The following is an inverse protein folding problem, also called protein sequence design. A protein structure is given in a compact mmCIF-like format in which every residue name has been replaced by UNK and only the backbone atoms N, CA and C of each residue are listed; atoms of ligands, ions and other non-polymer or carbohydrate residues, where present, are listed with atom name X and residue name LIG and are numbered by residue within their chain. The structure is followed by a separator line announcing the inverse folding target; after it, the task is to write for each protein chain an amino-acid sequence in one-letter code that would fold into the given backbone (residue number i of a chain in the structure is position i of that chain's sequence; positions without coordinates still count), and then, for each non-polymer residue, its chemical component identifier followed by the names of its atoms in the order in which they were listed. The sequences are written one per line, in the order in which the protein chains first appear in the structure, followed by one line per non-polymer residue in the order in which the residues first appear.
data_IF_960972979549
#
_entry.id   IF_960972979549
#
_cell.length_a   1.000
_cell.length_b   1.000
_cell.length_c   1.000
_cell.angle_alpha   90.00
_cell.angle_beta   90.00
_cell.angle_gamma   90.00
#
_symmetry.space_group_name_H-M   'P 1'
#
loop_
_entity.id
_entity.type
_entity.pdbx_description
1 polymer ?
#
# COMPACT_ATOMS: atom_id res chain seq x y z
N UNK A 1 6.10 3.51 11.74
CA UNK A 1 6.22 5.03 11.14
C UNK A 1 4.88 5.28 10.36
N UNK A 2 4.01 6.40 9.83
CA UNK A 2 2.78 6.17 9.55
C UNK A 2 3.08 6.99 7.94
N UNK A 3 2.91 6.92 6.84
CA UNK A 3 2.97 7.47 5.68
C UNK A 3 1.67 7.30 4.86
N UNK A 4 1.30 8.51 4.36
CA UNK A 4 0.37 8.57 3.29
C UNK A 4 0.29 9.32 1.84
N UNK A 5 -0.32 8.09 0.87
CA UNK A 5 -0.27 8.18 -0.34
C UNK A 5 -1.56 8.54 -0.91
N UNK A 6 -1.65 9.50 -1.96
CA UNK A 6 -3.02 9.23 -3.05
C UNK A 6 -2.53 8.29 -3.96
N UNK A 7 -4.36 7.90 -3.92
CA UNK A 7 -4.62 6.84 -5.12
C UNK A 7 -5.69 6.92 -5.36
N UNK A 8 -6.03 6.60 -6.59
CA UNK A 8 -7.65 6.61 -7.08
C UNK A 8 -7.87 4.99 -7.89
N UNK A 9 -9.55 4.93 -7.22
CA UNK A 9 -9.83 4.05 -7.71
C UNK A 9 -11.15 3.97 -9.16
N UNK A 10 -11.16 3.23 -9.89
CA UNK A 10 -11.78 2.83 -11.00
C UNK A 10 -13.42 2.69 -10.25
N UNK A 11 -14.81 3.63 -10.65
CA UNK A 11 -15.74 3.14 -10.64
C UNK A 11 -16.21 3.49 -12.17
N UNK A 12 -16.77 2.37 -13.12
CA UNK A 12 -17.19 2.53 -13.81
C UNK A 12 -16.43 3.30 -14.72
N UNK A 13 -15.92 4.46 -15.42
CA UNK A 13 -15.21 5.73 -15.61
C UNK A 13 -14.93 6.56 -14.66
N UNK A 14 -15.56 6.37 -13.57
CA UNK A 14 -14.97 7.89 -12.91
C UNK A 14 -13.76 7.33 -11.79
N UNK A 15 -13.04 8.09 -11.57
CA UNK A 15 -11.72 8.14 -10.69
C UNK A 15 -12.25 8.49 -9.26
N UNK A 16 -12.26 7.61 -8.34
CA UNK A 16 -12.20 8.02 -7.06
C UNK A 16 -11.22 7.93 -6.26
N UNK A 17 -11.43 8.82 -5.55
CA UNK A 17 -9.81 9.42 -4.74
C UNK A 17 -9.88 8.43 -3.49
N UNK A 18 -8.98 7.98 -2.80
CA UNK A 18 -8.17 6.77 -2.53
C UNK A 18 -6.78 7.10 -1.67
N UNK A 19 -6.88 7.20 -0.63
CA UNK A 19 -5.87 7.18 0.47
C UNK A 19 -5.31 5.78 1.02
N UNK A 20 -3.95 5.83 0.65
CA UNK A 20 -3.13 4.39 0.81
C UNK A 20 -2.55 5.07 2.31
N UNK A 21 -2.78 4.41 3.20
CA UNK A 21 -2.23 4.43 4.37
C UNK A 21 -1.43 3.64 5.16
N UNK A 22 -0.07 3.92 5.28
CA UNK A 22 1.03 2.65 5.11
C UNK A 22 1.39 2.86 6.85
N UNK A 23 1.09 1.86 7.86
CA UNK A 23 1.71 1.80 9.00
C UNK A 23 2.93 0.33 8.98
N UNK A 24 4.18 1.18 9.42
CA UNK A 24 5.50 -0.14 9.97
C UNK A 24 5.74 -0.32 11.40
N UNK A 25 5.04 -1.28 12.02
CA UNK A 25 4.80 -1.43 13.67
C UNK A 25 6.29 -2.58 13.86
N UNK A 26 6.66 -2.68 15.10
CA UNK A 26 7.80 -3.35 15.61
C UNK A 26 7.27 -4.83 16.07
N UNK A 27 6.21 -5.51 15.35
CA UNK A 27 6.06 -7.14 15.80
C UNK A 27 6.63 -7.69 14.98
N UNK A 28 5.98 -9.12 14.59
CA UNK A 28 6.04 -9.98 13.54
C UNK A 28 6.06 -9.62 12.02
N UNK A 29 6.26 -10.24 11.25
CA UNK A 29 6.66 -9.20 10.13
C UNK A 29 5.74 -9.84 9.43
N UNK A 30 4.94 -9.40 8.78
CA UNK A 30 3.25 -9.54 7.89
C UNK A 30 2.84 -8.40 7.50
N UNK A 31 2.34 -8.29 6.43
CA UNK A 31 1.66 -7.15 6.05
C UNK A 31 0.22 -7.96 5.79
N UNK A 32 -0.50 -6.67 5.93
CA UNK A 32 -2.23 -6.88 6.24
C UNK A 32 -2.73 -6.00 5.42
N UNK A 33 -3.41 -5.98 4.27
CA UNK A 33 -4.21 -4.80 3.90
C UNK A 33 -5.47 -4.92 4.09
N UNK A 34 -6.29 -3.56 4.13
CA UNK A 34 -7.73 -3.44 4.85
C UNK A 34 -8.36 -2.37 3.86
N UNK A 35 -9.66 -2.14 4.11
CA UNK A 35 -10.49 -1.13 3.70
C UNK A 35 -10.84 -2.07 2.49
N UNK A 36 -12.27 -2.87 2.11
CA UNK A 36 -12.68 -3.78 1.10
C UNK A 36 -11.29 -3.91 -0.06
N UNK A 37 -10.73 -4.68 0.20
CA UNK A 37 -9.49 -4.91 -1.70
C UNK A 37 -10.18 -6.14 -1.66
N UNK A 38 -10.48 -6.59 -2.80
CA UNK A 38 -10.60 -7.51 -3.59
C UNK A 38 -8.83 -8.52 -3.55
N UNK A 39 -9.12 -9.65 -4.54
CA UNK A 39 -7.90 -10.08 -4.13
C UNK A 39 -6.90 -9.76 -5.06
N UNK A 40 -6.97 -9.16 -6.39
CA UNK A 40 -5.65 -8.54 -6.94
C UNK A 40 -4.91 -7.57 -6.24
N UNK A 41 -5.76 -6.69 -5.36
CA UNK A 41 -5.37 -5.91 -4.31
C UNK A 41 -4.55 -6.67 -2.91
N UNK A 42 -4.93 -8.01 -2.57
CA UNK A 42 -4.14 -8.44 -2.11
C UNK A 42 -3.40 -9.14 -2.45
N UNK A 43 -3.24 -10.04 -3.35
CA UNK A 43 -1.81 -10.15 -4.71
C UNK A 43 -0.88 -9.14 -4.27
N UNK A 44 -1.16 -7.21 -4.36
CA UNK A 44 -0.25 -6.45 -4.14
C UNK A 44 1.09 -6.71 -3.48
N UNK A 45 0.51 -7.59 -1.96
CA UNK A 45 1.43 -7.56 -1.40
C UNK A 45 2.63 -8.37 -2.05
N UNK A 46 2.86 -9.45 -2.27
CA UNK A 46 3.91 -10.37 -3.17
C UNK A 46 4.16 -9.48 -4.54
N UNK A 47 3.49 -9.00 -5.02
CA UNK A 47 3.93 -8.37 -6.16
C UNK A 47 4.89 -7.41 -5.99
N UNK A 48 4.66 -6.10 -4.87
CA UNK A 48 5.72 -4.90 -4.54
C UNK A 48 6.38 -5.77 -3.73
N UNK A 49 6.40 -6.41 -2.62
CA UNK A 49 7.60 -7.36 -2.19
C UNK A 49 8.50 -7.66 -3.40
N UNK A 50 8.28 -8.39 -4.16
CA UNK A 50 9.21 -8.79 -5.48
C UNK A 50 9.70 -7.66 -6.19
N UNK A 51 8.81 -6.69 -6.29
CA UNK A 51 9.17 -5.49 -6.80
C UNK A 51 10.24 -4.29 -6.10
N UNK A 52 10.29 -3.95 -4.72
CA UNK A 52 11.28 -3.68 -3.43
C UNK A 52 12.01 -4.53 -3.41
N UNK A 53 12.70 -6.02 -3.69
CA UNK A 53 13.47 -5.85 -3.62
C UNK A 53 14.35 -6.29 -5.37
N UNK A 54 13.50 -6.63 -6.11
CA UNK A 54 14.47 -6.23 -7.42
C UNK A 54 14.69 -5.22 -7.89
N UNK A 55 14.51 -3.73 -6.91
CA UNK A 55 14.66 -2.33 -7.14
C UNK A 55 15.86 -2.20 -6.70
N UNK A 56 16.20 -2.77 -5.33
CA UNK A 56 17.11 -2.25 -4.52
C UNK A 56 16.83 -2.67 -3.35
N UNK A 57 15.68 -1.85 -2.85
CA UNK A 57 14.88 -1.23 -1.77
C UNK A 57 14.99 -3.03 -0.67
N UNK A 58 15.20 -2.38 0.80
CA UNK A 58 14.67 -3.50 1.44
C UNK A 58 13.08 -3.34 1.95
N UNK A 59 12.38 -4.86 2.07
CA UNK A 59 10.97 -5.05 2.23
C UNK A 59 11.66 -4.42 3.97
N UNK A 60 10.35 -3.71 4.60
CA UNK A 60 10.02 -3.65 6.25
C UNK A 60 9.94 -4.64 6.97
N UNK A 61 10.71 -4.28 7.61
CA UNK A 61 10.82 -5.23 9.46
C UNK A 61 9.31 -4.89 9.83
N UNK A 62 8.89 -6.12 10.43
CA UNK A 62 7.87 -6.14 11.08
C UNK A 62 6.21 -5.85 10.61
N UNK A 63 5.45 -5.50 11.30
CA UNK A 63 3.83 -5.84 10.90
C UNK A 63 3.59 -4.18 9.65
N UNK A 64 3.25 -4.66 8.88
CA UNK A 64 2.82 -3.52 7.86
C UNK A 64 1.37 -3.89 7.61
N UNK A 65 0.89 -2.62 8.22
CA UNK A 65 -0.42 -1.98 8.13
C UNK A 65 -0.99 -1.55 6.51
N UNK A 66 -1.50 -1.97 5.46
CA UNK A 66 -1.74 -1.09 4.70
C UNK A 66 -3.72 -0.77 4.74
N UNK A 67 -3.74 0.38 5.13
CA UNK A 67 -5.16 1.10 4.85
C UNK A 67 -5.63 1.86 3.41
N UNK A 68 -6.54 1.40 2.81
CA UNK A 68 -7.36 1.67 1.85
C UNK A 68 -9.02 2.34 2.04
N UNK A 69 -8.69 3.88 2.28
CA UNK A 69 -9.80 4.99 2.61
C UNK A 69 -10.61 5.42 1.46
N UNK A 70 -11.62 5.62 1.58
CA UNK A 70 -12.55 5.25 1.91
C UNK A 70 -12.89 3.91 2.50
N UNK A 71 -13.42 3.49 3.69
CA UNK A 71 -13.18 1.66 4.09
C UNK A 71 -14.44 1.32 3.23
N UNK A 72 -15.71 2.01 2.67
CA UNK A 72 -17.02 1.33 2.10
C UNK A 72 -16.50 1.27 0.48
N UNK A 73 -15.78 2.00 0.27
CA UNK A 73 -15.60 1.92 -1.25
C UNK A 73 -14.12 0.83 -1.77
N UNK A 74 -15.16 -0.09 -2.18
CA UNK A 74 -14.34 -1.30 -2.81
C UNK A 74 -13.22 -0.99 -3.82
N UNK A 75 -11.72 -1.71 -3.38
CA UNK A 75 -10.93 -1.31 -4.03
C UNK A 75 -10.54 -2.47 -5.25
N UNK A 76 -10.46 -2.73 -6.25
CA UNK A 76 -9.92 -3.82 -7.12
C UNK A 76 -8.73 -3.65 -8.11
N UNK A 77 -8.35 -4.39 -8.74
CA UNK A 77 -7.15 -4.34 -9.50
C UNK A 77 -6.22 -4.12 -8.95
N UNK A 78 -4.90 -3.96 -9.88
CA UNK A 78 -3.36 -3.77 -9.17
C UNK A 78 -2.77 -2.20 -9.28
N UNK A 79 -3.80 -1.07 -9.74
CA UNK A 79 -3.45 0.00 -9.75
C UNK A 79 -3.06 0.35 -8.71
N UNK A 80 -3.57 -0.23 -7.39
CA UNK A 80 -2.71 -0.38 -5.84
C UNK A 80 -1.20 -0.81 -5.48
N UNK A 81 -0.50 -1.08 -6.80
CA UNK A 81 1.08 -1.54 -6.24
C UNK A 81 1.86 -0.35 -6.01
N UNK A 82 1.86 0.74 -7.14
CA UNK A 82 2.36 1.96 -6.91
C UNK A 82 2.49 1.80 -5.79
N UNK A 83 1.14 3.02 -5.24
CA UNK A 83 0.90 3.91 -4.19
C UNK A 83 1.00 2.72 -2.59
N UNK A 84 0.94 1.39 -2.85
CA UNK A 84 1.77 0.63 -1.61
C UNK A 84 2.74 0.85 -1.79
N UNK A 85 3.91 0.10 -2.57
CA UNK A 85 5.04 -0.02 -2.80
C UNK A 85 6.02 1.68 -2.44
N UNK A 86 5.34 3.10 -2.26
CA UNK A 86 5.45 3.99 -2.19
C UNK A 86 5.42 4.65 -0.64
N UNK A 87 4.36 3.87 0.03
CA UNK A 87 3.80 3.79 1.13
C UNK A 87 4.86 2.45 1.98
N UNK A 88 4.70 1.83 1.68
CA UNK A 88 5.84 1.06 2.26
C UNK A 88 7.66 1.73 2.34
N UNK A 89 7.71 2.32 1.76
CA UNK A 89 9.17 2.82 1.14
C UNK A 89 9.18 4.24 2.71
N UNK A 90 8.31 5.11 2.20
CA UNK A 90 8.35 6.46 3.22
C UNK A 90 7.78 5.81 4.28
N UNK A 91 6.94 4.84 4.78
CA UNK A 91 6.96 4.39 6.59
C UNK A 91 8.09 3.74 6.99
N UNK A 92 8.88 3.30 6.07
CA UNK A 92 10.18 2.65 6.31
C UNK A 92 11.28 3.13 5.97
N UNK A 93 11.35 4.81 5.98
CA UNK A 93 12.11 6.13 6.00
C UNK A 93 13.32 5.52 5.00
N UNK A 94 12.89 4.66 3.72
CA UNK A 94 13.70 4.71 3.00
C UNK A 94 13.50 5.18 2.06
N UNK A 95 12.39 6.61 1.89
CA UNK A 95 12.56 7.64 0.62
C UNK A 95 11.75 8.72 1.39
N UNK A 96 11.50 9.92 1.50
CA UNK A 96 11.58 11.02 1.65
C UNK A 96 9.69 11.53 0.75
N UNK A 97 8.62 11.36 1.56
CA UNK A 97 7.28 11.95 0.23
C UNK A 97 7.02 13.02 0.66
N UNK A 98 7.83 13.68 -0.27
CA UNK A 98 7.31 15.46 -0.25
C UNK A 98 6.34 15.70 -0.48
N UNK A 99 4.86 15.13 0.14
CA UNK A 99 4.01 15.98 -0.26
C UNK A 99 3.58 17.04 0.76
#
# INVERSE_FOLDING_TARGET
MLAKIDAASLQGIEALNVEVEVHVGYSDTCVVIVGLPDAAVRESRDRVGSALENSGFKFPKGRTTINLAPADLKKEGPSFDLPIAMGMLAASEQMETRL
#
